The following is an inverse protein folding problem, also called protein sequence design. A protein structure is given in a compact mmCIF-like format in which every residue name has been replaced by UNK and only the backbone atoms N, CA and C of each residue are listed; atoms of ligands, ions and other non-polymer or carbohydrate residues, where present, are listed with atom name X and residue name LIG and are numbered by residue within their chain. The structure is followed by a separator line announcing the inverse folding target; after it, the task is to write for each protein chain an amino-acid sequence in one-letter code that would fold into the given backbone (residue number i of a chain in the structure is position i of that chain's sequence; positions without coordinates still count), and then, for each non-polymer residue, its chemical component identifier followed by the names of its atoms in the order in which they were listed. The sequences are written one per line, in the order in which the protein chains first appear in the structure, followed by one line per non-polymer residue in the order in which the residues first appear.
data_IF_977244970378
#
_entry.id   IF_977244970378
#
_cell.length_a   1.000
_cell.length_b   1.000
_cell.length_c   1.000
_cell.angle_alpha   90.00
_cell.angle_beta   90.00
_cell.angle_gamma   90.00
#
_symmetry.space_group_name_H-M   'P 1'
#
loop_
_entity.id
_entity.type
_entity.pdbx_description
1 polymer ?
#
# COMPACT_ATOMS: atom_id res chain seq x y z
N UNK A 1 -22.77 4.46 6.38
CA UNK A 1 -23.47 5.13 5.49
C UNK A 1 -22.93 6.06 4.10
N UNK A 2 -23.30 5.06 2.89
CA UNK A 2 -22.71 5.43 1.70
C UNK A 2 -21.72 5.32 1.89
N UNK A 3 -20.56 6.09 2.67
CA UNK A 3 -19.06 6.08 2.68
C UNK A 3 -18.13 4.70 3.17
N UNK A 4 -18.96 3.91 4.06
CA UNK A 4 -18.71 2.66 4.44
C UNK A 4 -18.81 1.67 3.48
N UNK A 5 -19.63 2.38 2.60
CA UNK A 5 -20.24 1.11 1.10
C UNK A 5 -18.68 1.17 0.31
N UNK A 6 -18.13 2.15 0.08
CA UNK A 6 -17.26 2.34 -0.39
C UNK A 6 -15.52 2.29 0.10
N UNK A 7 -15.60 2.41 1.34
CA UNK A 7 -14.63 1.78 1.94
C UNK A 7 -14.64 0.59 2.41
N UNK A 8 -15.43 -0.47 2.74
CA UNK A 8 -15.17 -1.75 2.06
C UNK A 8 -15.56 -2.34 0.81
N UNK A 9 -15.54 -1.33 -0.38
CA UNK A 9 -15.02 -2.00 -2.21
C UNK A 9 -13.76 -2.69 -2.14
N UNK A 10 -13.43 -3.27 -2.64
CA UNK A 10 -11.71 -3.83 -3.04
C UNK A 10 -11.84 -2.97 -4.55
N UNK A 11 -12.67 -3.15 -5.10
CA UNK A 11 -12.42 -1.85 -6.38
C UNK A 11 -12.24 -0.78 -5.99
N UNK A 12 -12.67 0.18 -4.89
CA UNK A 12 -12.49 1.57 -4.94
C UNK A 12 -10.96 1.61 -4.01
N UNK A 13 -10.11 0.67 -3.39
CA UNK A 13 -9.20 0.32 -2.88
C UNK A 13 -8.20 0.12 -4.21
N UNK A 14 -8.65 -0.58 -4.81
CA UNK A 14 -7.69 -1.05 -6.15
C UNK A 14 -7.23 0.27 -7.15
N UNK A 15 -8.90 1.23 -7.22
CA UNK A 15 -8.37 2.27 -7.86
C UNK A 15 -7.39 3.10 -6.91
N UNK A 16 -7.38 3.94 -5.91
CA UNK A 16 -7.13 4.67 -5.14
C UNK A 16 -5.17 4.53 -4.75
N UNK A 17 -5.12 2.98 -4.59
CA UNK A 17 -3.86 2.57 -4.46
C UNK A 17 -3.10 2.37 -5.82
N UNK A 18 -3.70 2.57 -7.31
CA UNK A 18 -3.42 2.70 -8.13
C UNK A 18 -3.04 4.60 -8.61
N UNK A 19 -3.81 5.35 -7.95
CA UNK A 19 -3.93 6.73 -8.58
C UNK A 19 -2.22 7.14 -7.45
N UNK A 20 -2.34 6.37 -5.97
CA UNK A 20 -1.49 6.85 -5.71
C UNK A 20 0.09 6.28 -6.24
N UNK A 21 -0.11 4.85 -6.74
CA UNK A 21 1.11 4.38 -7.59
C UNK A 21 1.47 5.62 -8.75
N UNK A 22 0.41 6.15 -9.33
CA UNK A 22 0.98 6.98 -10.27
C UNK A 22 1.55 8.24 -10.31
N UNK A 23 1.03 9.06 -8.85
CA UNK A 23 1.21 10.18 -8.36
C UNK A 23 2.63 10.41 -7.66
N UNK A 24 3.14 8.95 -7.75
CA UNK A 24 4.63 8.72 -7.10
C UNK A 24 5.45 9.02 -8.26
N UNK A 25 4.79 8.65 -9.43
CA UNK A 25 5.73 8.72 -10.92
C UNK A 25 6.15 10.47 -11.46
N UNK A 26 4.87 11.31 -10.40
CA UNK A 26 5.31 12.72 -10.40
C UNK A 26 6.33 13.11 -9.66
N UNK A 27 5.96 13.10 -8.29
CA UNK A 27 6.84 13.42 -7.54
C UNK A 27 8.19 13.00 -7.60
N UNK A 28 8.58 11.42 -7.92
CA UNK A 28 10.21 11.01 -7.63
C UNK A 28 10.57 10.81 -6.33
N UNK A 29 9.96 11.01 -4.92
CA UNK A 29 9.83 10.87 -4.06
C UNK A 29 10.34 9.44 -2.92
N UNK A 30 9.66 8.97 -3.76
CA UNK A 30 9.71 7.21 -3.96
C UNK A 30 9.48 6.99 -2.37
N UNK A 31 9.33 7.59 -1.51
CA UNK A 31 8.89 6.97 -0.29
C UNK A 31 7.86 7.35 0.18
N UNK A 32 6.59 8.65 0.18
CA UNK A 32 5.43 8.42 0.24
C UNK A 32 4.41 8.09 -0.40
N UNK A 33 4.00 8.50 -1.77
CA UNK A 33 3.03 7.48 -2.64
C UNK A 33 3.39 6.22 -2.84
N UNK A 34 4.37 5.87 -3.21
CA UNK A 34 4.90 3.86 -3.05
C UNK A 34 4.33 3.37 -2.36
N UNK A 35 4.79 3.81 -0.92
CA UNK A 35 3.73 2.66 0.10
C UNK A 35 2.46 2.70 0.29
N UNK A 36 2.00 3.72 0.41
CA UNK A 36 0.52 4.24 0.19
C UNK A 36 -0.02 3.13 -0.52
N UNK A 37 0.37 3.88 -2.23
CA UNK A 37 -0.38 3.10 -2.77
C UNK A 37 0.03 1.41 -3.06
N UNK A 38 1.29 1.22 -2.94
CA UNK A 38 1.20 -0.35 -2.92
C UNK A 38 0.43 -0.98 -2.09
N UNK A 39 0.37 -0.51 -0.83
CA UNK A 39 -0.17 -0.81 0.26
C UNK A 39 -2.04 -0.82 0.20
N UNK A 40 -2.54 0.07 -0.10
CA UNK A 40 -3.47 0.12 -0.67
C UNK A 40 -4.14 -0.84 -2.33
N UNK A 41 -3.31 -0.97 -2.93
CA UNK A 41 -3.53 -1.71 -3.99
C UNK A 41 -3.38 -3.70 -3.49
N UNK A 42 -3.09 -4.15 -2.47
CA UNK A 42 -3.22 -5.33 -1.56
C UNK A 42 -3.97 -5.15 -1.10
N UNK A 43 -4.32 -3.95 -0.13
CA UNK A 43 -5.41 -4.11 1.19
C UNK A 43 -7.17 -4.58 -0.29
N UNK A 44 -7.09 -3.84 -1.71
CA UNK A 44 -8.00 -3.82 -2.29
C UNK A 44 -8.16 -5.33 -2.91
N UNK A 45 -7.00 -5.96 -2.98
CA UNK A 45 -6.99 -7.28 -3.84
C UNK A 45 -7.17 -8.36 -2.73
N UNK A 46 -7.06 -8.10 -1.01
CA UNK A 46 -7.69 -8.51 0.02
C UNK A 46 -8.94 -8.79 -0.23
N UNK A 47 -9.52 -7.21 -0.15
CA UNK A 47 -10.88 -7.27 -0.09
C UNK A 47 -11.46 -7.85 -1.26
N UNK A 48 -10.83 -7.84 -2.74
CA UNK A 48 -11.32 -8.20 -3.30
C UNK A 48 -11.53 -9.56 -3.94
N UNK A 49 -10.97 -10.31 -3.18
CA UNK A 49 -10.61 -12.20 -3.03
C UNK A 49 -11.62 -12.86 -2.37
N UNK A 50 -11.94 -11.51 -1.00
CA UNK A 50 -12.77 -11.89 -0.19
C UNK A 50 -14.43 -11.68 -0.79
N UNK A 51 -14.70 -10.65 -1.37
CA UNK A 51 -15.95 -10.47 -2.51
C UNK A 51 -16.15 -11.82 -3.45
N UNK A 52 -15.26 -12.32 -4.08
CA UNK A 52 -15.13 -13.34 -4.86
C UNK A 52 -15.82 -14.54 -4.23
N UNK A 53 -15.69 -14.38 -2.69
CA UNK A 53 -15.26 -15.93 -2.25
C UNK A 53 -14.54 -16.79 -2.16
N UNK A 54 -12.96 -16.62 -2.81
CA UNK A 54 -11.74 -16.99 -2.58
C UNK A 54 -10.67 -16.88 -1.42
N UNK A 55 -11.32 -16.21 -0.52
CA UNK A 55 -10.85 -16.00 1.12
C UNK A 55 -11.63 -16.01 1.69
N UNK A 56 -11.38 -16.47 3.39
CA UNK A 56 -12.46 -16.49 4.38
C UNK A 56 -12.66 -15.11 4.78
N UNK A 57 -13.67 -14.78 5.36
CA UNK A 57 -13.98 -13.47 5.93
C UNK A 57 -13.12 -13.01 6.68
N UNK A 58 -11.74 -12.00 6.45
CA UNK A 58 -10.80 -11.65 7.61
C UNK A 58 -10.96 -10.15 7.55
N UNK A 59 -11.97 -9.79 6.94
CA UNK A 59 -11.71 -7.96 6.80
C UNK A 59 -13.25 -7.84 7.08
N UNK A 60 -14.29 -7.67 8.43
CA UNK A 60 -15.61 -7.54 8.32
C UNK A 60 -15.97 -6.21 8.41
N UNK A 61 -15.58 -5.10 8.22
CA UNK A 61 -15.45 -3.73 8.53
C UNK A 61 -14.79 -2.55 8.11
N UNK A 62 -15.02 -1.41 7.65
CA UNK A 62 -14.31 -0.71 6.54
C UNK A 62 -13.09 0.07 7.88
N UNK A 63 -12.98 0.11 8.92
CA UNK A 63 -11.94 -0.10 10.02
C UNK A 63 -11.22 -1.04 9.94
N UNK A 64 -11.53 -1.98 9.30
CA UNK A 64 -10.34 -3.37 9.32
C UNK A 64 -9.98 -3.32 8.30
N UNK A 65 -10.45 -2.80 7.34
CA UNK A 65 -9.64 -2.37 6.05
C UNK A 65 -8.67 -1.31 6.12
N UNK A 66 -9.16 0.07 6.32
CA UNK A 66 -8.32 1.27 7.04
C UNK A 66 -7.33 0.59 7.49
N UNK A 67 -7.23 -0.12 8.63
CA UNK A 67 -6.23 -0.73 9.26
C UNK A 67 -5.31 -1.67 8.79
N UNK A 68 -5.68 -2.64 8.01
CA UNK A 68 -4.78 -2.73 7.54
C UNK A 68 -3.79 -2.25 6.68
N UNK A 69 -4.63 -1.19 5.83
CA UNK A 69 -4.07 -0.57 4.77
C UNK A 69 -2.60 0.14 5.58
N UNK A 70 -3.18 1.07 6.98
CA UNK A 70 -2.28 1.51 7.73
C UNK A 70 -0.43 0.74 7.89
N UNK A 71 -1.02 -0.62 8.31
CA UNK A 71 0.15 -1.13 9.20
C UNK A 71 0.77 -1.43 7.55
N UNK A 72 -0.23 -1.86 6.46
CA UNK A 72 0.62 -2.31 5.24
C UNK A 72 1.48 -0.80 5.05
N UNK A 73 0.96 0.21 4.60
CA UNK A 73 1.88 1.58 4.46
C UNK A 73 3.25 1.44 4.90
N UNK A 74 2.98 1.24 6.41
CA UNK A 74 3.97 1.52 7.97
C UNK A 74 4.96 0.55 7.33
N UNK A 75 4.77 -0.59 6.94
CA UNK A 75 6.00 -2.12 6.64
C UNK A 75 6.61 -1.50 5.27
N UNK A 76 5.75 -1.15 4.58
CA UNK A 76 6.15 -1.08 3.08
C UNK A 76 7.28 0.19 3.21
N UNK A 77 6.51 1.22 3.65
CA UNK A 77 7.53 2.33 4.30
C UNK A 77 9.24 2.33 4.81
N UNK A 78 9.18 0.88 5.89
CA UNK A 78 10.02 0.57 6.61
C UNK A 78 11.03 -0.19 5.31
N UNK A 79 10.42 -0.95 4.90
CA UNK A 79 11.03 -1.74 4.11
C UNK A 79 12.10 -1.13 3.10
N UNK A 80 10.77 0.13 2.29
CA UNK A 80 11.68 0.92 0.83
C UNK A 80 13.20 1.66 1.73
N UNK A 81 12.92 2.31 3.13
CA UNK A 81 13.60 2.95 3.60
C UNK A 81 15.15 2.21 4.02
N UNK A 82 14.94 0.98 4.16
CA UNK A 82 15.92 -0.13 4.71
C UNK A 82 16.40 -0.10 3.45
N UNK A 83 15.65 -1.06 1.74
CA UNK A 83 16.38 -1.09 1.11
C UNK A 83 17.22 0.15 0.47
N UNK A 84 16.46 1.01 0.27
CA UNK A 84 17.12 2.95 -0.13
C UNK A 84 18.79 2.90 0.60
N UNK A 85 18.15 2.76 2.31
CA UNK A 85 19.59 2.64 2.76
C UNK A 85 21.02 2.21 2.24
N UNK A 86 20.52 0.65 2.43
CA UNK A 86 21.37 -0.37 1.69
C UNK A 86 22.09 -0.12 0.71
N UNK A 87 21.16 0.50 -0.49
CA UNK A 87 21.57 1.12 -1.73
C UNK A 87 23.15 2.01 -1.74
N UNK A 88 22.78 2.78 -0.65
CA UNK A 88 23.85 4.40 -0.43
C UNK A 88 25.04 3.69 0.37
N UNK A 89 24.48 2.96 0.81
CA UNK A 89 26.30 1.78 1.92
C UNK A 89 27.10 1.23 1.24
N UNK A 90 26.55 0.84 -0.31
CA UNK A 90 26.87 0.23 -1.35
C UNK A 90 27.88 0.49 -2.30
N UNK A 91 27.47 2.06 -2.85
CA UNK A 91 28.49 2.61 -2.95
C UNK A 91 29.48 3.64 -2.87
N UNK A 92 29.88 3.17 -1.44
CA UNK A 92 31.45 3.85 -1.13
C UNK A 92 32.54 3.06 -2.11
N UNK A 93 32.69 2.97 -2.91
CA UNK A 93 33.64 3.01 -3.55
C UNK A 93 35.36 4.21 -3.82
N UNK A 94 34.88 4.81 -2.74
CA UNK A 94 36.07 5.95 -2.65
C UNK A 94 36.94 5.57 -1.18
N UNK A 95 37.69 4.79 -1.42
CA UNK A 95 38.70 4.53 -1.29
C UNK A 95 40.36 5.98 -0.67
N UNK A 96 39.76 6.62 0.44
CA UNK A 96 40.50 7.91 0.91
C UNK A 96 41.55 6.97 1.72
#
# INVERSE_FOLDING_TARGET
MMLDILLYSGNVWLIIGLLLAILELTNGTLIFFLPTGASGLLTGLVLKMQESGSLPILLDSWSGALTLWAILSFILSLALNFIVKRKETSDDINDY
#
